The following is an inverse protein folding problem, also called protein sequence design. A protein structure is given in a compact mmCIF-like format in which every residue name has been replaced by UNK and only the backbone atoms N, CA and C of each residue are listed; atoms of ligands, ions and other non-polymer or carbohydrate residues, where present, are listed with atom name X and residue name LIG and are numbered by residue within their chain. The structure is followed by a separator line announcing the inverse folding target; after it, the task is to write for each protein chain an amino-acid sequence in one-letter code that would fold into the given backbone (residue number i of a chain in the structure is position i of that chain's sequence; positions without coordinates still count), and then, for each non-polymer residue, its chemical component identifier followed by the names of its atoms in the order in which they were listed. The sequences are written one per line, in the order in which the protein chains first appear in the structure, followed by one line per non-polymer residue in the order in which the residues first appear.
data_IF_698308421146
#
_entry.id   IF_698308421146
#
_cell.length_a   1.000
_cell.length_b   1.000
_cell.length_c   1.000
_cell.angle_alpha   90.00
_cell.angle_beta   90.00
_cell.angle_gamma   90.00
#
_symmetry.space_group_name_H-M   'P 1'
#
loop_
_entity.id
_entity.type
_entity.pdbx_description
1 polymer ?
#
# COMPACT_ATOMS: atom_id res chain seq x y z
N UNK A 1 -16.55 -3.20 -59.31
CA UNK A 1 -15.39 -3.23 -57.80
C UNK A 1 -15.31 -2.25 -57.20
N UNK A 2 -15.73 -1.37 -56.67
CA UNK A 2 -15.13 0.08 -55.96
C UNK A 2 -15.87 -0.17 -54.48
N UNK A 3 -16.69 -0.59 -53.82
CA UNK A 3 -16.92 -0.33 -52.81
C UNK A 3 -16.67 -0.92 -51.54
N UNK A 4 -15.87 -2.37 -51.30
CA UNK A 4 -15.80 -3.20 -50.69
C UNK A 4 -14.00 -2.26 -50.41
N UNK A 5 -13.84 -1.42 -50.22
CA UNK A 5 -12.15 -1.33 -49.99
C UNK A 5 -12.25 -0.39 -48.56
N UNK A 6 -13.44 0.58 -48.54
CA UNK A 6 -13.47 1.47 -47.94
C UNK A 6 -14.16 1.13 -46.28
N UNK A 7 -14.93 0.23 -46.67
CA UNK A 7 -15.72 -0.70 -45.97
C UNK A 7 -14.95 -1.25 -44.67
N UNK A 8 -13.57 -2.03 -45.36
CA UNK A 8 -12.54 -2.85 -44.46
C UNK A 8 -11.57 -2.32 -43.90
N UNK A 9 -11.22 -0.71 -44.22
CA UNK A 9 -10.44 -0.11 -43.61
C UNK A 9 -11.34 0.59 -42.43
N UNK A 10 -12.60 0.92 -42.66
CA UNK A 10 -13.15 1.99 -41.34
C UNK A 10 -12.98 0.62 -40.10
N UNK A 11 -13.03 -0.47 -40.89
CA UNK A 11 -13.47 -1.59 -39.41
C UNK A 11 -11.89 -1.80 -39.01
N UNK A 12 -10.69 -1.93 -39.42
CA UNK A 12 -9.19 -1.54 -39.11
C UNK A 12 -8.63 -0.47 -38.65
N UNK A 13 -9.31 0.80 -38.95
CA UNK A 13 -9.39 1.79 -37.84
C UNK A 13 -10.43 2.13 -36.21
N UNK A 14 -11.05 1.21 -36.24
CA UNK A 14 -11.84 0.55 -35.33
C UNK A 14 -11.06 -0.99 -34.15
N UNK A 15 -10.59 -1.07 -35.08
CA UNK A 15 -9.88 -2.46 -34.67
C UNK A 15 -8.53 -1.67 -33.93
N UNK A 16 -8.13 -0.45 -34.30
CA UNK A 16 -7.04 0.09 -33.35
C UNK A 16 -6.77 1.24 -32.91
N UNK A 17 -8.11 1.32 -32.34
CA UNK A 17 -8.42 1.68 -30.91
C UNK A 17 -8.14 0.78 -30.13
N UNK A 18 -7.09 -0.19 -29.85
CA UNK A 18 -6.57 -0.64 -28.52
C UNK A 18 -6.74 0.10 -27.73
N UNK A 19 -7.73 -0.51 -26.57
CA UNK A 19 -8.14 0.41 -25.29
C UNK A 19 -6.81 0.90 -24.76
N UNK A 20 -6.46 2.42 -25.11
CA UNK A 20 -5.85 2.92 -24.42
C UNK A 20 -6.05 2.63 -22.96
N UNK A 21 -5.24 2.37 -21.91
CA UNK A 21 -5.32 2.28 -20.71
C UNK A 21 -6.08 4.01 -20.02
N UNK A 22 -7.37 3.56 -19.82
CA UNK A 22 -8.47 5.03 -19.44
C UNK A 22 -7.11 5.67 -18.39
N UNK A 23 -7.03 7.27 -18.59
CA UNK A 23 -6.98 7.85 -17.36
C UNK A 23 -7.62 8.85 -17.06
N UNK A 24 -7.67 8.87 -15.81
CA UNK A 24 -8.58 9.94 -15.47
C UNK A 24 -8.23 11.24 -14.82
N UNK A 25 -8.24 12.37 -14.82
CA UNK A 25 -7.68 13.44 -14.74
C UNK A 25 -8.97 14.15 -13.63
N UNK A 26 -10.16 14.04 -13.55
CA UNK A 26 -10.59 14.32 -11.86
C UNK A 26 -11.65 13.16 -11.50
N UNK A 27 -12.18 13.14 -10.43
CA UNK A 27 -12.92 12.65 -9.76
C UNK A 27 -14.44 12.38 -10.23
N UNK A 28 -15.03 13.40 -11.12
CA UNK A 28 -16.09 13.57 -11.83
C UNK A 28 -15.90 12.55 -13.20
N UNK A 29 -14.33 12.55 -13.50
CA UNK A 29 -15.08 11.63 -14.73
C UNK A 29 -14.71 9.92 -14.28
N UNK A 30 -14.03 9.89 -13.24
CA UNK A 30 -13.87 8.50 -12.24
C UNK A 30 -15.39 8.13 -12.50
N UNK A 31 -16.30 8.67 -11.81
CA UNK A 31 -17.36 8.10 -11.15
C UNK A 31 -18.47 8.45 -12.07
N UNK A 32 -18.32 9.29 -13.62
CA UNK A 32 -18.83 9.22 -14.45
C UNK A 32 -18.72 7.77 -14.84
N UNK A 33 -17.57 7.59 -15.59
CA UNK A 33 -16.99 6.02 -15.67
C UNK A 33 -17.86 4.79 -14.53
N UNK A 34 -17.84 4.61 -13.83
CA UNK A 34 -18.25 3.67 -12.51
C UNK A 34 -19.54 4.00 -12.52
N UNK A 35 -20.62 4.73 -13.25
CA UNK A 35 -22.03 5.08 -12.99
C UNK A 35 -22.45 4.29 -14.56
N UNK A 36 -21.46 4.40 -15.45
CA UNK A 36 -21.61 3.70 -16.97
C UNK A 36 -21.33 2.21 -17.18
N UNK A 37 -20.14 1.40 -16.15
CA UNK A 37 -19.96 0.52 -16.38
C UNK A 37 -20.72 -0.62 -15.35
N UNK A 38 -21.84 -1.29 -15.40
CA UNK A 38 -22.25 -2.12 -14.74
C UNK A 38 -21.32 -3.29 -13.74
N UNK A 39 -19.94 -3.38 -14.36
CA UNK A 39 -19.06 -4.22 -13.68
C UNK A 39 -18.90 -4.23 -12.11
N UNK A 40 -19.38 -2.62 -11.59
CA UNK A 40 -18.88 -2.07 -10.73
C UNK A 40 -20.22 -2.39 -9.49
N UNK A 41 -21.08 -2.68 -10.37
CA UNK A 41 -22.27 -3.29 -9.08
C UNK A 41 -22.02 -4.43 -8.45
N UNK A 42 -21.34 -5.31 -8.64
CA UNK A 42 -20.81 -6.48 -8.02
C UNK A 42 -20.00 -6.48 -7.00
N UNK A 43 -20.25 -7.50 -5.82
CA UNK A 43 -18.45 -7.65 -4.79
C UNK A 43 -17.32 -7.64 -5.35
N UNK A 44 -16.69 -6.91 -5.40
CA UNK A 44 -15.34 -7.31 -5.68
C UNK A 44 -14.39 -8.68 -5.06
N UNK A 45 -13.64 -9.15 -6.19
CA UNK A 45 -12.66 -10.16 -4.79
C UNK A 45 -11.42 -9.80 -4.68
N UNK A 46 -11.01 -10.60 -3.71
CA UNK A 46 -9.65 -10.03 -3.08
C UNK A 46 -8.48 -10.11 -4.15
N UNK A 47 -7.76 -9.21 -4.05
CA UNK A 47 -6.42 -8.80 -5.31
C UNK A 47 -5.99 -7.87 -5.39
N UNK A 48 -5.19 -7.30 -6.01
CA UNK A 48 -4.54 -6.13 -6.56
C UNK A 48 -5.39 -5.40 -7.17
N UNK A 49 -5.64 -4.17 -7.21
CA UNK A 49 -6.78 -3.52 -8.10
C UNK A 49 -6.15 -2.01 -8.97
N UNK A 50 -6.08 -2.03 -10.20
CA UNK A 50 -5.68 -0.30 -9.97
C UNK A 50 -6.72 0.65 -9.48
N UNK A 51 -6.31 1.78 -8.51
CA UNK A 51 -7.13 2.61 -8.11
C UNK A 51 -6.87 3.83 -8.60
N UNK A 52 -7.93 5.10 -8.52
CA UNK A 52 -7.77 6.28 -7.97
C UNK A 52 -8.28 6.50 -6.65
N UNK A 53 -7.63 7.40 -6.37
CA UNK A 53 -7.69 8.21 -5.05
C UNK A 53 -7.40 9.25 -4.63
N UNK A 54 -8.24 10.13 -3.57
CA UNK A 54 -7.93 11.49 -3.29
C UNK A 54 -8.31 11.25 -2.15
N UNK A 55 -7.71 12.11 -1.15
CA UNK A 55 -7.88 13.06 0.41
C UNK A 55 -9.60 13.78 0.14
N UNK A 56 -10.03 13.17 1.29
CA UNK A 56 -11.49 13.64 1.38
C UNK A 56 -11.34 15.27 1.42
N UNK A 57 -10.72 15.78 1.84
CA UNK A 57 -10.25 17.28 2.00
C UNK A 57 -9.83 18.08 0.67
N UNK A 58 -8.97 17.27 -0.15
CA UNK A 58 -8.28 17.58 -1.16
C UNK A 58 -9.00 17.48 -2.89
N UNK A 59 -10.03 16.86 -2.82
CA UNK A 59 -10.72 16.23 -3.89
C UNK A 59 -9.95 16.60 -5.13
N UNK A 60 -9.17 18.02 -5.89
CA UNK A 60 -8.70 18.18 -6.58
C UNK A 60 -7.10 17.58 -7.08
N UNK A 61 -6.91 16.76 -6.14
CA UNK A 61 -5.75 15.90 -5.65
C UNK A 61 -5.74 14.21 -6.62
N UNK A 62 -6.11 13.70 -7.53
CA UNK A 62 -6.28 12.66 -7.86
C UNK A 62 -5.09 11.95 -8.33
N UNK A 63 -5.23 10.59 -7.16
CA UNK A 63 -3.86 10.20 -7.52
C UNK A 63 -4.40 8.59 -8.47
N UNK A 64 -3.20 8.30 -8.90
CA UNK A 64 -3.13 7.11 -9.88
C UNK A 64 -2.51 6.16 -8.59
N UNK A 65 -2.70 5.23 -8.39
CA UNK A 65 -2.15 4.07 -7.73
C UNK A 65 -2.69 2.33 -7.61
N UNK A 66 -2.49 1.53 -6.86
CA UNK A 66 -2.86 0.31 -6.65
C UNK A 66 -3.18 -0.13 -5.02
N UNK A 67 -4.21 -0.77 -5.27
CA UNK A 67 -4.54 -1.16 -3.70
C UNK A 67 -4.93 -2.80 -3.17
N UNK A 68 -4.69 -3.53 -2.27
CA UNK A 68 -4.87 -4.75 -2.01
C UNK A 68 -6.27 -4.68 -1.41
N UNK A 69 -7.10 -5.66 -1.99
CA UNK A 69 -8.34 -5.97 -1.50
C UNK A 69 -8.11 -7.37 -0.53
N UNK A 70 -8.45 -7.62 0.59
CA UNK A 70 -8.38 -8.63 1.59
C UNK A 70 -10.08 -8.65 2.34
N UNK A 71 -10.53 -9.80 2.05
CA UNK A 71 -12.71 -9.80 2.80
C UNK A 71 -13.05 -8.49 2.10
N UNK A 72 -12.91 -8.09 1.11
CA UNK A 72 -13.31 -6.90 0.65
C UNK A 72 -12.64 -5.77 1.39
N UNK A 73 -12.09 -5.74 2.29
CA UNK A 73 -11.27 -4.64 2.62
C UNK A 73 -10.31 -3.96 2.22
N UNK A 74 -10.06 -2.79 1.94
CA UNK A 74 -8.60 -2.30 1.69
C UNK A 74 -7.43 -2.11 2.48
N UNK A 75 -6.46 -3.09 2.70
CA UNK A 75 -5.31 -3.98 3.32
C UNK A 75 -4.10 -2.91 3.10
N UNK A 76 -3.49 -2.58 1.89
CA UNK A 76 -2.65 -2.09 1.48
C UNK A 76 -2.83 -0.95 -0.17
N UNK A 77 -2.13 -0.08 0.24
CA UNK A 77 -1.85 1.11 -1.04
C UNK A 77 -1.02 1.66 -1.53
N UNK A 78 -0.61 1.51 -2.81
CA UNK A 78 0.81 2.29 -3.24
C UNK A 78 0.38 3.15 -4.45
N UNK A 79 0.75 4.59 -4.24
CA UNK A 79 0.74 5.02 -5.55
C UNK A 79 1.34 4.98 -6.29
N UNK A 80 1.50 5.39 -7.74
CA UNK A 80 2.60 5.10 -8.72
C UNK A 80 3.58 5.20 -8.32
N UNK A 81 4.16 6.63 -8.00
CA UNK A 81 5.01 7.28 -7.66
C UNK A 81 5.57 7.16 -6.38
N UNK A 82 4.72 6.51 -5.60
CA UNK A 82 5.45 5.77 -3.88
C UNK A 82 7.04 4.92 -3.92
N UNK A 83 7.78 5.24 -3.38
CA UNK A 83 8.59 4.43 -3.50
C UNK A 83 8.08 2.55 -2.05
N UNK A 84 6.95 2.72 -1.52
CA UNK A 84 7.02 1.38 -1.04
C UNK A 84 5.42 1.17 -0.90
N UNK A 85 5.12 0.58 -0.44
CA UNK A 85 3.56 -0.10 -0.19
C UNK A 85 3.11 0.76 1.31
N UNK A 86 2.03 1.69 1.44
CA UNK A 86 1.58 1.70 2.75
C UNK A 86 0.40 0.81 3.25
N UNK A 87 0.73 0.16 4.29
CA UNK A 87 -0.27 -0.35 5.38
C UNK A 87 -1.40 0.53 5.52
N UNK A 88 -2.75 0.23 5.30
CA UNK A 88 -4.08 1.19 5.43
C UNK A 88 -4.75 0.74 6.62
N UNK A 89 -5.64 1.64 7.25
CA UNK A 89 -6.81 0.94 7.77
C UNK A 89 -8.23 1.51 7.32
N UNK A 90 -9.13 0.32 6.75
CA UNK A 90 -10.42 0.76 6.22
C UNK A 90 -11.26 0.06 7.07
N UNK A 91 -12.09 1.42 6.68
CA UNK A 91 -13.40 1.27 8.00
C UNK A 91 -14.77 0.40 7.71
N UNK A 92 -14.38 0.54 6.10
CA UNK A 92 -16.05 -0.14 5.56
C UNK A 92 -15.40 -1.21 4.52
N UNK A 93 -16.20 -2.19 3.76
CA UNK A 93 -16.08 -3.16 2.83
C UNK A 93 -16.09 -2.06 1.75
N UNK A 94 -15.36 -2.45 0.41
CA UNK A 94 -15.40 -2.06 -0.88
C UNK A 94 -16.84 -2.37 -1.10
N UNK A 95 -17.68 -1.18 -1.40
CA UNK A 95 -19.22 -1.23 -2.36
C UNK A 95 -19.55 -0.72 -3.14
N UNK A 96 -19.51 -1.12 -4.46
CA UNK A 96 -20.01 -0.73 -5.69
C UNK A 96 -18.34 -0.05 -6.59
N UNK A 97 -17.36 -0.48 -6.10
CA UNK A 97 -16.15 -0.51 -6.65
C UNK A 97 -15.71 0.99 -5.94
N UNK A 98 -16.06 1.66 -4.75
CA UNK A 98 -15.86 2.52 -4.11
C UNK A 98 -15.24 2.19 -2.26
N UNK A 99 -14.40 2.44 -1.71
CA UNK A 99 -14.33 2.47 -0.65
C UNK A 99 -13.57 3.62 0.22
N UNK A 100 -13.19 3.69 1.60
CA UNK A 100 -12.40 4.66 2.16
C UNK A 100 -11.04 3.79 3.16
N UNK A 101 -10.14 4.94 3.35
CA UNK A 101 -9.47 3.90 4.22
C UNK A 101 -8.52 5.30 4.83
N UNK A 102 -7.90 4.80 5.85
CA UNK A 102 -7.02 6.11 6.20
C UNK A 102 -5.40 5.59 6.02
N UNK A 103 -4.44 6.15 6.22
CA UNK A 103 -3.19 6.32 6.42
C UNK A 103 -3.20 6.54 8.23
N UNK A 104 -2.15 5.63 8.71
CA UNK A 104 -1.75 5.79 10.12
C UNK A 104 -0.28 6.22 10.21
N UNK A 105 -0.63 7.35 11.88
CA UNK A 105 0.87 8.25 11.50
C UNK A 105 1.29 7.94 12.97
N UNK A 106 2.29 8.31 13.58
CA UNK A 106 3.11 8.19 14.67
C UNK A 106 2.95 9.80 15.34
N UNK A 107 1.80 9.80 16.22
CA UNK A 107 1.99 11.53 17.01
C UNK A 107 2.55 11.19 18.37
N UNK A 108 3.18 12.26 18.84
CA UNK A 108 4.00 12.07 19.92
C UNK A 108 3.64 13.84 20.43
N UNK A 109 2.71 13.64 22.06
CA UNK A 109 2.81 14.59 22.83
C UNK A 109 3.51 14.64 23.97
N UNK A 110 3.89 16.02 24.46
CA UNK A 110 4.40 15.75 26.12
C UNK A 110 4.23 14.94 27.14
N UNK A 111 2.75 13.94 26.93
CA UNK A 111 2.33 12.88 27.75
C UNK A 111 2.13 11.77 27.31
N UNK A 112 2.18 11.50 25.91
CA UNK A 112 1.51 10.59 25.06
C UNK A 112 1.86 10.40 23.59
N UNK A 113 2.63 8.95 23.18
CA UNK A 113 2.65 8.28 22.22
C UNK A 113 2.06 7.84 21.29
N UNK A 114 1.36 7.66 20.50
CA UNK A 114 0.02 6.71 19.97
C UNK A 114 0.04 6.58 18.41
N UNK A 115 -0.48 5.75 18.37
CA UNK A 115 -0.52 5.56 16.75
C UNK A 115 -2.05 5.30 16.19
N UNK A 116 -2.66 6.40 15.66
CA UNK A 116 -3.87 6.86 14.97
C UNK A 116 -4.08 6.67 13.57
N UNK A 117 -5.28 6.67 12.85
CA UNK A 117 -5.64 7.22 11.93
C UNK A 117 -5.61 8.73 11.44
N UNK A 118 -4.63 9.17 10.17
CA UNK A 118 -4.50 10.82 10.05
C UNK A 118 -5.39 10.95 8.54
N UNK A 119 -5.33 10.96 7.92
CA UNK A 119 -5.71 10.93 6.23
C UNK A 119 -6.66 10.63 5.76
N UNK A 120 -7.94 10.89 5.87
CA UNK A 120 -9.13 9.90 5.38
C UNK A 120 -9.17 9.95 3.69
N UNK A 121 -8.92 8.81 2.50
CA UNK A 121 -8.75 8.98 1.58
C UNK A 121 -10.38 7.94 0.77
N UNK A 122 -10.42 8.54 -0.11
CA UNK A 122 -12.23 7.78 -1.11
C UNK A 122 -10.92 7.24 -1.92
N UNK A 123 -11.49 5.79 -2.45
CA UNK A 123 -10.74 5.25 -3.44
C UNK A 123 -11.65 4.45 -4.29
N UNK A 124 -11.75 4.74 -5.76
CA UNK A 124 -12.17 4.30 -6.24
C UNK A 124 -11.72 3.24 -7.69
N UNK A 125 -12.13 2.09 -7.33
CA UNK A 125 -11.70 0.93 -8.05
C UNK A 125 -11.73 0.52 -9.78
N UNK A 126 -10.84 0.85 -9.86
CA UNK A 126 -10.81 0.76 -11.60
C UNK A 126 -10.81 -1.23 -12.29
N UNK A 127 -11.84 -1.93 -12.84
CA UNK A 127 -11.80 -3.04 -13.25
C UNK A 127 -10.96 -3.04 -14.70
N UNK A 128 -9.83 -3.07 -14.85
CA UNK A 128 -9.25 -3.18 -15.98
C UNK A 128 -9.68 -4.68 -17.00
N UNK A 129 -9.94 -4.27 -18.24
CA UNK A 129 -9.75 -5.17 -19.09
C UNK A 129 -8.43 -6.20 -19.21
N UNK A 130 -7.45 -5.30 -19.09
CA UNK A 130 -5.98 -6.19 -19.07
C UNK A 130 -5.92 -6.68 -17.59
N UNK A 131 -5.29 -7.85 -17.49
CA UNK A 131 -5.17 -9.13 -16.37
C UNK A 131 -3.84 -8.45 -15.59
N UNK A 132 -4.25 -7.22 -15.30
CA UNK A 132 -3.40 -6.46 -14.26
C UNK A 132 -3.95 -6.19 -13.19
N UNK A 133 -5.63 -6.83 -13.14
CA UNK A 133 -6.09 -6.28 -11.98
C UNK A 133 -5.85 -7.74 -10.40
N UNK A 134 -4.94 -8.25 -11.00
CA UNK A 134 -4.63 -9.51 -9.45
C UNK A 134 -2.61 -9.54 -9.19
N UNK A 135 -2.45 -8.75 -10.50
CA UNK A 135 -0.50 -8.84 -10.18
C UNK A 135 -0.33 -7.83 -8.88
N UNK A 136 0.50 -8.42 -8.18
CA UNK A 136 0.80 -7.42 -7.01
C UNK A 136 2.18 -6.60 -8.35
N UNK A 137 2.23 -5.37 -7.47
CA UNK A 137 3.20 -4.00 -8.17
C UNK A 137 4.74 -4.49 -8.77
N UNK A 138 5.29 -4.41 -9.01
CA UNK A 138 5.96 -4.61 -9.51
C UNK A 138 7.51 -3.57 -8.54
N UNK A 139 7.99 -3.51 -7.92
CA UNK A 139 9.35 -3.00 -6.75
C UNK A 139 10.28 -3.62 -7.06
N UNK A 140 11.41 -2.51 -7.59
CA UNK A 140 12.83 -2.92 -7.64
C UNK A 140 13.73 -2.93 -6.04
N UNK A 141 13.27 -3.80 -5.21
CA UNK A 141 14.51 -3.70 -3.76
C UNK A 141 13.30 -4.38 -2.80
N UNK A 142 13.77 -5.02 -1.89
CA UNK A 142 13.36 -5.43 -0.88
C UNK A 142 13.97 -5.67 0.48
N UNK A 143 12.73 -5.29 1.82
CA UNK A 143 13.66 -4.79 2.72
C UNK A 143 12.84 -5.94 4.20
N UNK A 144 12.97 -6.55 4.93
CA UNK A 144 13.01 -7.19 5.91
C UNK A 144 12.98 -6.54 7.54
N UNK A 145 11.63 -6.19 8.56
CA UNK A 145 11.99 -6.11 9.56
C UNK A 145 11.25 -7.18 10.15
N UNK A 146 12.58 -7.29 11.48
CA UNK A 146 12.16 -8.69 12.35
C UNK A 146 12.78 -8.66 14.18
N UNK A 147 11.78 -9.43 14.58
CA UNK A 147 12.08 -9.30 16.06
C UNK A 147 12.16 -10.62 16.55
N UNK A 148 13.13 -10.76 17.51
CA UNK A 148 13.10 -12.27 17.88
C UNK A 148 12.62 -11.49 19.31
N UNK A 149 11.82 -13.24 19.42
CA UNK A 149 10.20 -12.94 20.75
C UNK A 149 11.06 -13.34 21.73
N UNK A 150 12.17 -14.16 21.78
CA UNK A 150 12.76 -14.65 22.93
C UNK A 150 13.08 -13.30 23.61
N UNK A 151 13.27 -12.03 23.46
CA UNK A 151 13.26 -11.18 24.47
C UNK A 151 12.28 -10.10 24.52
N UNK A 152 11.08 -10.03 23.89
CA UNK A 152 9.82 -9.38 24.01
C UNK A 152 8.41 -10.28 24.75
N UNK A 153 7.30 -9.40 25.37
CA UNK A 153 6.07 -10.33 26.02
C UNK A 153 5.68 -10.27 24.71
N UNK A 154 4.79 -11.89 24.69
CA UNK A 154 4.84 -12.67 23.45
C UNK A 154 3.11 -11.99 23.18
N UNK A 155 3.15 -10.69 23.84
CA UNK A 155 1.79 -9.95 23.44
C UNK A 155 1.84 -8.91 22.77
N UNK A 156 2.82 -8.29 22.21
CA UNK A 156 3.51 -6.96 21.53
C UNK A 156 3.77 -6.64 20.59
N UNK A 157 3.27 -6.54 19.21
CA UNK A 157 3.64 -6.24 17.97
C UNK A 157 4.04 -4.76 17.87
N UNK A 158 5.00 -4.49 16.57
CA UNK A 158 5.35 -3.12 16.49
C UNK A 158 5.10 -2.46 15.16
N UNK A 159 4.47 -1.36 15.10
CA UNK A 159 4.45 -0.87 14.23
C UNK A 159 5.71 -0.22 13.36
N UNK A 160 6.15 -0.33 12.14
CA UNK A 160 6.65 -0.15 11.60
C UNK A 160 6.69 0.78 10.69
N UNK A 161 7.12 2.13 10.49
CA UNK A 161 7.56 3.58 9.79
C UNK A 161 8.32 3.85 9.39
N UNK A 162 8.34 4.68 7.64
CA UNK A 162 9.40 4.81 7.08
C UNK A 162 9.41 6.45 6.92
N UNK A 163 10.20 7.10 6.54
CA UNK A 163 10.29 8.63 6.22
C UNK A 163 11.86 8.44 5.08
N UNK A 164 11.03 8.81 4.02
CA UNK A 164 11.94 9.01 2.84
C UNK A 164 12.84 10.56 3.28
N UNK A 165 13.69 10.50 2.74
CA UNK A 165 15.00 11.83 2.86
C UNK A 165 13.82 13.33 2.47
N UNK A 166 13.27 13.24 1.33
CA UNK A 166 12.20 14.34 0.96
C UNK A 166 10.59 14.22 1.62
N UNK A 167 10.38 13.06 2.66
CA UNK A 167 9.13 13.53 3.12
C UNK A 167 9.41 13.87 4.62
N UNK A 168 8.36 14.72 4.81
CA UNK A 168 8.37 15.98 6.08
C UNK A 168 7.92 14.98 7.14
N UNK A 169 7.08 13.58 6.71
CA UNK A 169 6.24 12.68 8.23
C UNK A 169 6.85 11.17 7.89
N UNK A 170 6.44 10.24 8.70
CA UNK A 170 6.59 8.67 8.87
C UNK A 170 5.66 8.42 8.40
N UNK A 171 5.66 7.85 7.92
CA UNK A 171 4.45 6.53 7.09
C UNK A 171 4.02 5.55 7.22
N UNK A 172 3.14 4.92 7.96
CA UNK A 172 3.10 3.19 8.16
C UNK A 172 3.22 2.42 7.37
N UNK A 173 4.48 1.35 6.76
CA UNK A 173 4.56 0.55 6.00
C UNK A 173 4.08 -0.98 6.52
N UNK A 174 4.42 -0.86 7.32
CA UNK A 174 3.81 -2.33 7.98
C UNK A 174 3.83 -2.88 9.66
N UNK A 175 3.04 -3.76 9.77
CA UNK A 175 3.26 -4.20 11.35
C UNK A 175 3.73 -5.54 11.47
N UNK A 176 4.44 -5.64 12.40
CA UNK A 176 4.77 -7.13 12.69
C UNK A 176 4.58 -7.49 14.24
N UNK A 177 3.94 -8.71 13.95
CA UNK A 177 3.56 -9.24 15.38
C UNK A 177 3.62 -10.96 15.50
N UNK A 178 3.18 -11.96 16.28
CA UNK A 178 3.31 -13.23 16.36
C UNK A 178 3.20 -13.98 15.39
N UNK A 179 1.77 -13.68 14.51
CA UNK A 179 1.22 -14.25 13.77
C UNK A 179 1.92 -13.91 12.01
N UNK A 180 2.29 -12.74 12.06
CA UNK A 180 2.94 -12.57 10.70
C UNK A 180 3.40 -13.55 9.51
N UNK A 181 2.92 -13.71 9.08
CA UNK A 181 3.76 -14.61 8.20
C UNK A 181 3.31 -14.42 6.37
N UNK A 182 3.63 -13.36 5.89
CA UNK A 182 3.32 -12.76 4.59
C UNK A 182 4.73 -13.72 3.92
N UNK A 183 4.18 -14.31 3.45
CA UNK A 183 5.44 -15.68 2.31
C UNK A 183 5.79 -14.59 1.45
N UNK A 184 7.30 -14.16 1.03
CA UNK A 184 7.60 -13.63 -0.12
C UNK A 184 8.52 -14.83 -0.65
N UNK A 185 8.92 -14.42 -2.38
CA UNK A 185 9.73 -14.98 -3.40
C UNK A 185 11.34 -14.40 -2.88
N UNK A 186 12.14 -15.60 -2.69
CA UNK A 186 13.34 -15.38 -2.96
C UNK A 186 14.25 -14.32 -2.34
N UNK A 187 14.13 -13.96 -0.95
CA UNK A 187 15.30 -13.58 0.38
C UNK A 187 14.80 -13.86 1.14
N UNK A 188 14.28 -15.14 2.20
CA UNK A 188 14.10 -15.11 3.39
C UNK A 188 14.80 -16.43 4.03
N UNK A 189 15.41 -15.84 5.35
CA UNK A 189 15.94 -16.71 6.04
C UNK A 189 15.18 -18.08 6.22
N UNK A 190 15.64 -19.08 7.08
CA UNK A 190 14.79 -20.29 7.14
C UNK A 190 13.94 -20.35 8.06
N UNK A 191 13.99 -19.12 8.95
CA UNK A 191 13.85 -19.80 10.68
C UNK A 191 13.50 -18.18 10.70
N UNK A 192 11.91 -18.08 11.22
CA UNK A 192 11.62 -17.00 12.22
C UNK A 192 10.41 -16.00 11.69
N UNK A 193 9.85 -15.03 12.81
CA UNK A 193 8.65 -14.04 12.26
C UNK A 193 9.11 -12.91 11.75
N UNK A 194 8.71 -12.45 10.31
CA UNK A 194 9.11 -11.59 9.25
C UNK A 194 8.08 -10.61 8.68
N UNK A 195 8.51 -9.34 8.78
CA UNK A 195 7.37 -8.66 7.98
C UNK A 195 8.30 -7.96 6.42
N UNK A 196 8.10 -8.63 5.76
CA UNK A 196 8.76 -8.27 4.35
C UNK A 196 7.61 -7.16 3.81
N UNK A 197 8.67 -6.04 3.27
CA UNK A 197 8.51 -4.75 2.52
C UNK A 197 8.93 -4.41 1.53
N UNK A 198 8.29 -4.94 0.43
CA UNK A 198 8.74 -4.29 -0.86
C UNK A 198 8.68 -2.91 -1.27
N UNK A 199 9.75 -2.70 -1.49
CA UNK A 199 10.27 -0.84 -2.05
C UNK A 199 11.41 -0.86 -3.05
N UNK A 200 11.27 0.41 -3.48
CA UNK A 200 12.32 1.19 -4.27
C UNK A 200 13.77 1.21 -3.21
N UNK A 201 14.59 1.33 -4.19
CA UNK A 201 16.34 1.85 -4.08
C UNK A 201 16.24 2.78 -3.48
N UNK A 202 16.87 2.97 -2.42
CA UNK A 202 17.15 4.34 -1.74
C UNK A 202 17.32 4.28 -0.25
N UNK A 203 17.21 5.32 0.22
CA UNK A 203 17.82 6.02 1.86
C UNK A 203 16.67 6.40 2.61
N UNK A 204 16.53 5.42 3.39
CA UNK A 204 15.41 5.91 4.83
C UNK A 204 15.43 6.22 5.76
N UNK A 205 14.87 7.00 6.73
CA UNK A 205 14.76 6.58 8.13
C UNK A 205 13.19 5.90 8.37
N UNK A 206 13.96 5.00 9.45
CA UNK A 206 12.90 4.32 10.03
C UNK A 206 12.58 4.33 11.26
N UNK A 207 11.57 4.01 11.72
CA UNK A 207 10.80 4.08 13.18
C UNK A 207 10.07 3.04 13.81
N UNK A 208 10.34 2.47 14.64
CA UNK A 208 9.83 1.02 14.89
C UNK A 208 9.05 1.49 16.21
N UNK A 209 7.43 1.71 16.38
CA UNK A 209 6.79 1.78 17.25
C UNK A 209 6.48 0.18 17.78
N UNK A 210 7.03 0.27 19.30
CA UNK A 210 6.16 -0.96 20.21
C UNK A 210 4.74 -0.71 20.31
N UNK A 211 3.97 -1.98 20.13
CA UNK A 211 2.46 -1.76 20.12
C UNK A 211 1.90 -2.16 21.72
N UNK A 212 2.28 -1.31 22.76
CA UNK A 212 2.18 -1.91 24.21
C UNK A 212 1.40 -0.25 24.75
N UNK A 213 0.00 -0.63 25.23
CA UNK A 213 -0.30 0.28 25.78
C UNK A 213 0.22 0.42 27.42
N UNK A 214 0.55 1.95 27.43
CA UNK A 214 1.12 2.35 28.79
C UNK A 214 0.08 3.41 29.23
N UNK A 215 -0.09 3.55 30.86
CA UNK A 215 -1.24 4.18 31.18
C UNK A 215 -0.22 5.44 31.40
N UNK A 216 -0.33 7.19 31.15
CA UNK A 216 0.60 7.94 31.06
C UNK A 216 1.87 7.95 30.60
N UNK A 217 2.26 7.06 29.47
CA UNK A 217 3.72 7.01 29.20
C UNK A 217 3.56 6.67 27.44
N UNK A 218 4.42 7.43 26.98
CA UNK A 218 5.17 7.55 25.52
C UNK A 218 5.52 5.51 25.38
N UNK A 219 5.36 5.14 23.74
CA UNK A 219 5.53 4.14 23.51
C UNK A 219 6.59 3.55 23.33
N UNK A 220 7.15 3.02 23.58
CA UNK A 220 8.57 2.34 22.72
C UNK A 220 8.94 2.63 21.59
N UNK A 221 10.00 3.36 21.46
CA UNK A 221 10.57 3.81 19.92
C UNK A 221 11.55 3.19 19.78
N UNK A 222 12.13 2.89 18.55
CA UNK A 222 12.72 2.44 18.05
C UNK A 222 13.62 3.13 16.64
N UNK A 223 14.40 3.77 16.24
CA UNK A 223 15.45 4.05 14.86
C UNK A 223 15.84 4.24 14.00
N UNK A 224 16.42 4.68 13.11
CA UNK A 224 17.80 4.35 12.56
C UNK A 224 17.54 4.83 10.90
N UNK A 225 18.65 4.57 10.18
CA UNK A 225 18.91 4.35 8.33
C UNK A 225 19.38 3.33 8.03
N UNK A 226 18.00 3.44 7.08
CA UNK A 226 18.35 2.33 6.22
C UNK A 226 19.12 2.41 4.92
N UNK A 227 19.28 1.92 3.86
CA UNK A 227 19.56 1.82 2.41
C UNK A 227 19.49 0.53 1.81
N UNK A 228 18.37 0.58 0.92
CA UNK A 228 18.16 -0.26 -0.18
C UNK A 228 18.45 -0.11 -1.19
N UNK A 229 19.18 -1.57 -1.70
CA UNK A 229 19.46 -2.09 -3.32
C UNK A 229 19.38 -2.49 -4.18
N UNK A 230 19.42 -2.87 -5.45
CA UNK A 230 19.38 -4.01 -6.18
C UNK A 230 19.01 -5.32 -6.25
N UNK A 231 20.28 -5.61 -5.24
CA UNK A 231 20.25 -7.17 -4.82
C UNK A 231 20.74 -6.85 -3.61
N UNK A 232 19.89 -6.38 -2.52
CA UNK A 232 20.39 -6.40 -0.86
C UNK A 232 18.94 -5.92 0.14
N UNK A 233 19.09 -7.30 0.69
CA UNK A 233 17.77 -7.61 1.68
C UNK A 233 17.94 -7.28 2.96
N UNK A 234 18.05 -5.76 3.40
CA UNK A 234 19.30 -5.57 4.81
C UNK A 234 18.14 -5.72 5.79
N UNK A 235 18.12 -6.05 7.36
CA UNK A 235 17.25 -6.64 7.84
C UNK A 235 17.94 -5.17 9.13
N UNK A 236 16.46 -5.43 9.45
CA UNK A 236 16.14 -4.60 10.79
C UNK A 236 16.19 -5.15 12.32
N UNK A 237 16.58 -5.05 13.37
CA UNK A 237 16.84 -5.76 14.19
C UNK A 237 15.65 -4.92 15.41
N UNK A 238 14.68 -5.45 15.75
CA UNK A 238 13.80 -4.58 16.83
C UNK A 238 14.11 -4.76 18.49
N UNK A 239 14.47 -6.08 18.99
CA UNK A 239 15.08 -6.74 20.17
C UNK A 239 16.11 -5.61 20.42
N UNK A 240 15.57 -5.90 22.01
CA UNK A 240 17.23 -5.07 22.90
C UNK A 240 18.68 -5.98 22.85
N UNK A 241 18.63 -6.88 22.25
CA UNK A 241 20.00 -7.63 22.08
C UNK A 241 20.68 -7.24 21.38
N UNK A 242 21.52 -5.48 21.69
CA UNK A 242 23.04 -5.47 21.21
C UNK A 242 23.59 -6.32 22.17
N UNK A 243 24.45 -7.61 20.70
CA UNK A 243 25.31 -8.51 21.46
C UNK A 243 26.18 -8.23 22.96
N UNK A 244 26.28 -8.40 23.88
CA UNK A 244 27.43 -8.39 24.76
C UNK A 244 28.41 -9.29 24.57
#
# INVERSE_FOLDING_TARGET
MKFVFVSSLILLLLQSLSLSAQEFNSIQEVENYMKTHDDFKKRMDDGWYKIYFVEDKKEENLIEGFALLHDGFISQVYSKDANYILKVQSNNRVHHGKGTFYDLVYEETDNMAEVIPHHKFSAYFIKSTVEESNKSPHFDGHWMAWTDWSGVNKNHGYFIFLKESTAEEYQLVGYLDKHTADQPNSCVPSEGDWLYLPMKQGEYDYLAVKNSVKVNRHMPTKSGKLRIKADNCPKLYLSKKLKS
#
